data_IF_505224971076
#
_entry.id   IF_505224971076
#
_cell.length_a   1.000
_cell.length_b   1.000
_cell.length_c   1.000
_cell.angle_alpha   90.00
_cell.angle_beta   90.00
_cell.angle_gamma   90.00
#
_symmetry.space_group_name_H-M   'P 1'
#
loop_
_entity.id
_entity.type
_entity.pdbx_description
1 polymer ?
#
# COMPACT_ATOMS: atom_id res chain seq x y z
N UNK A 1 -13.76 30.54 31.57
CA UNK A 1 -14.32 29.51 30.28
C UNK A 1 -12.62 28.68 30.12
N UNK A 2 -12.22 27.83 29.92
CA UNK A 2 -11.30 26.55 29.42
C UNK A 2 -11.14 26.99 28.05
N UNK A 3 -10.20 26.05 27.61
CA UNK A 3 -9.71 25.97 26.54
C UNK A 3 -10.84 24.93 26.07
N UNK A 4 -11.29 24.13 26.02
CA UNK A 4 -11.85 23.02 25.71
C UNK A 4 -13.04 23.65 25.63
N UNK A 5 -13.91 24.50 26.18
CA UNK A 5 -15.40 25.27 26.12
C UNK A 5 -15.50 26.35 24.73
N UNK A 6 -14.04 27.21 24.83
CA UNK A 6 -14.04 27.81 24.17
C UNK A 6 -13.37 26.80 22.48
N UNK A 7 -13.10 26.14 22.30
CA UNK A 7 -13.29 25.03 21.32
C UNK A 7 -14.40 24.42 21.15
N UNK A 8 -14.80 23.54 21.71
CA UNK A 8 -16.48 23.32 21.51
C UNK A 8 -17.30 24.18 21.09
N UNK A 9 -17.43 25.43 21.72
CA UNK A 9 -18.44 26.87 20.91
C UNK A 9 -17.29 27.11 19.47
N UNK A 10 -16.68 26.90 19.28
CA UNK A 10 -15.73 27.21 17.68
C UNK A 10 -16.43 25.94 17.13
N UNK A 11 -16.47 24.77 17.31
CA UNK A 11 -17.12 23.47 16.72
C UNK A 11 -18.18 23.36 16.54
N UNK A 12 -19.40 24.07 17.48
CA UNK A 12 -20.73 23.64 17.26
C UNK A 12 -21.20 25.51 16.35
N UNK A 13 -20.63 26.14 16.44
CA UNK A 13 -20.84 27.46 15.48
C UNK A 13 -20.75 27.56 13.94
N UNK A 14 -18.98 26.90 13.78
CA UNK A 14 -19.12 26.26 12.42
C UNK A 14 -19.22 24.86 12.06
N UNK A 15 -20.52 24.14 12.71
CA UNK A 15 -20.58 22.83 12.50
C UNK A 15 -19.61 22.06 12.12
N UNK A 16 -17.93 21.93 12.64
CA UNK A 16 -17.23 21.12 11.98
C UNK A 16 -17.48 19.93 12.84
N UNK A 17 -17.24 18.85 11.42
CA UNK A 17 -17.29 17.57 11.84
C UNK A 17 -16.28 16.92 11.71
N UNK A 18 -15.65 16.66 12.75
CA UNK A 18 -14.35 16.06 12.68
C UNK A 18 -14.27 14.48 12.61
N UNK A 19 -13.80 14.21 11.39
CA UNK A 19 -14.19 12.29 11.50
C UNK A 19 -13.34 11.55 12.33
N UNK A 20 -14.02 11.69 13.47
CA UNK A 20 -13.55 10.73 14.28
C UNK A 20 -13.62 9.20 14.21
N UNK A 21 -13.28 8.80 13.17
CA UNK A 21 -13.79 7.25 12.60
C UNK A 21 -15.45 7.44 12.02
N UNK A 22 -15.74 6.52 10.91
CA UNK A 22 -17.03 5.99 10.59
C UNK A 22 -17.60 5.76 11.58
N UNK A 23 -19.04 5.61 11.69
CA UNK A 23 -19.70 4.70 12.68
C UNK A 23 -19.92 3.45 12.21
N UNK A 24 -19.60 2.71 13.11
CA UNK A 24 -19.84 0.74 13.26
C UNK A 24 -20.56 0.94 12.12
N UNK A 25 -21.89 1.53 11.79
CA UNK A 25 -22.94 0.99 11.05
C UNK A 25 -22.40 1.91 9.58
N UNK A 26 -21.67 2.81 9.41
CA UNK A 26 -21.01 3.45 8.12
C UNK A 26 -20.27 2.77 7.86
N UNK A 27 -19.16 1.89 8.61
CA UNK A 27 -18.66 0.85 8.22
C UNK A 27 -18.59 -0.07 7.53
N UNK A 28 -20.20 -0.80 8.55
CA UNK A 28 -20.74 -1.78 8.12
C UNK A 28 -21.26 -1.51 6.41
N UNK A 29 -21.87 -0.36 6.43
CA UNK A 29 -22.48 0.16 5.20
C UNK A 29 -21.21 -0.14 3.47
N UNK A 30 -20.00 0.27 4.22
CA UNK A 30 -19.27 0.64 3.03
C UNK A 30 -18.53 -0.99 2.86
N UNK A 31 -18.63 -2.30 3.94
CA UNK A 31 -18.00 -2.93 4.04
C UNK A 31 -19.38 -3.91 3.17
N UNK A 32 -20.56 -3.60 3.32
CA UNK A 32 -21.75 -4.24 2.26
C UNK A 32 -22.04 -3.45 0.93
N UNK A 33 -22.13 -2.39 1.13
CA UNK A 33 -22.30 -1.20 -0.06
C UNK A 33 -21.05 -1.36 -1.36
N UNK A 34 -21.15 -2.49 -2.04
CA UNK A 34 -19.98 -2.93 -2.81
C UNK A 34 -19.77 -1.70 -3.97
N UNK A 35 -19.49 -0.31 -3.72
CA UNK A 35 -18.92 0.72 -4.80
C UNK A 35 -18.21 0.24 -4.79
N UNK A 36 -17.10 0.27 -4.45
CA UNK A 36 -15.61 -0.04 -4.47
C UNK A 36 -15.10 -1.26 -4.19
N UNK A 37 -15.83 -2.67 -4.80
CA UNK A 37 -15.84 -4.12 -4.84
C UNK A 37 -13.90 -4.56 -5.26
N UNK A 38 -13.86 -5.43 -4.95
CA UNK A 38 -12.18 -5.77 -5.54
C UNK A 38 -12.39 -5.81 -7.07
N UNK A 39 -12.98 -6.36 -8.11
CA UNK A 39 -13.08 -5.72 -9.55
C UNK A 39 -13.03 -4.45 -10.08
N UNK A 40 -13.72 -3.62 -9.25
CA UNK A 40 -13.73 -1.94 -9.33
C UNK A 40 -12.58 -1.41 -9.45
N UNK A 41 -12.04 -2.18 -8.44
CA UNK A 41 -10.54 -1.54 -7.68
C UNK A 41 -9.58 -1.55 -8.72
N UNK A 42 -9.56 -3.16 -9.18
CA UNK A 42 -8.93 -4.10 -10.59
C UNK A 42 -8.60 -3.13 -11.17
N UNK A 43 -10.16 -3.13 -12.12
CA UNK A 43 -10.67 -2.54 -13.31
C UNK A 43 -9.87 -1.05 -13.17
N UNK A 44 -10.13 -0.05 -12.21
CA UNK A 44 -9.39 1.42 -12.39
C UNK A 44 -7.99 0.87 -12.21
N UNK A 45 -7.13 0.45 -11.86
CA UNK A 45 -5.85 0.11 -11.96
C UNK A 45 -5.20 -0.30 -13.47
N UNK A 46 -5.85 -1.38 -14.04
CA UNK A 46 -5.71 -1.51 -15.40
C UNK A 46 -5.86 -0.63 -16.59
N UNK A 47 -6.84 -0.20 -16.61
CA UNK A 47 -7.43 1.43 -17.39
C UNK A 47 -6.58 1.99 -16.91
N UNK A 48 -6.26 2.74 -15.40
CA UNK A 48 -5.03 3.73 -15.57
C UNK A 48 -3.72 4.08 -15.51
N UNK A 49 -3.37 2.20 -15.69
CA UNK A 49 -2.09 1.47 -16.39
C UNK A 49 -1.82 1.57 -17.83
N UNK A 50 -2.83 1.28 -18.32
CA UNK A 50 -3.06 0.95 -19.67
C UNK A 50 -2.71 2.94 -20.63
N UNK A 51 -3.46 4.12 -19.76
CA UNK A 51 -3.34 5.51 -20.16
C UNK A 51 -2.26 6.09 -20.14
N UNK A 52 -1.17 5.51 -19.12
CA UNK A 52 -0.04 6.19 -18.76
C UNK A 52 1.26 5.59 -19.55
N UNK A 53 2.20 6.13 -19.67
CA UNK A 53 3.08 5.75 -20.16
C UNK A 53 4.27 4.51 -18.83
N UNK A 54 4.81 3.44 -19.51
CA UNK A 54 5.22 2.29 -18.54
C UNK A 54 6.13 2.46 -17.47
N UNK A 55 7.13 3.39 -17.79
CA UNK A 55 7.42 4.20 -16.61
C UNK A 55 6.73 4.73 -15.12
N UNK A 56 5.62 5.22 -15.20
CA UNK A 56 4.66 5.39 -14.48
C UNK A 56 3.96 4.36 -14.13
N UNK A 57 3.49 3.47 -14.80
CA UNK A 57 2.63 2.04 -14.66
C UNK A 57 3.28 0.98 -13.52
N UNK A 58 4.60 1.39 -14.29
CA UNK A 58 5.56 0.04 -13.36
C UNK A 58 5.47 0.75 -11.75
N UNK A 59 5.28 1.87 -11.55
CA UNK A 59 5.99 2.05 -9.90
C UNK A 59 4.00 1.96 -9.51
N UNK A 60 3.12 2.05 -10.12
CA UNK A 60 1.67 2.08 -9.97
C UNK A 60 1.13 0.07 -9.41
N UNK A 61 1.80 -0.69 -10.54
CA UNK A 61 2.29 -1.91 -10.24
C UNK A 61 3.03 -2.47 -8.96
N UNK A 62 4.34 -2.19 -9.23
CA UNK A 62 4.83 -1.90 -7.67
C UNK A 62 4.62 -2.10 -6.50
N UNK A 63 3.78 -0.71 -5.94
CA UNK A 63 2.51 0.18 -5.13
C UNK A 63 1.67 -1.07 -4.94
N UNK A 64 0.97 -1.93 -5.73
CA UNK A 64 0.02 -3.01 -5.52
C UNK A 64 0.83 -4.03 -5.14
N UNK A 65 1.71 -4.89 -5.48
CA UNK A 65 2.39 -5.88 -5.23
C UNK A 65 3.35 -5.78 -3.77
N UNK A 66 3.52 -4.45 -3.96
CA UNK A 66 4.27 -4.77 -2.60
C UNK A 66 3.47 -4.34 -1.71
N UNK A 67 2.12 -3.88 -1.18
CA UNK A 67 1.12 -3.17 -0.45
C UNK A 67 1.46 -1.91 -0.18
N UNK A 68 2.62 -1.36 -0.43
CA UNK A 68 3.13 0.06 -0.47
C UNK A 68 2.17 1.06 -0.06
N UNK A 69 2.35 2.41 0.65
CA UNK A 69 1.53 3.64 0.51
C UNK A 69 1.97 4.19 -1.13
N UNK A 70 1.41 4.90 -1.78
CA UNK A 70 2.49 5.16 -2.93
C UNK A 70 3.22 6.43 -2.41
N UNK A 71 3.29 7.01 -1.87
CA UNK A 71 4.65 7.93 -1.52
C UNK A 71 5.85 6.98 -0.98
N UNK A 72 5.73 5.71 -0.01
CA UNK A 72 6.78 4.34 0.26
C UNK A 72 6.99 4.06 -0.80
N UNK A 73 6.14 3.64 -1.84
CA UNK A 73 6.83 2.93 -2.70
C UNK A 73 7.53 3.91 -3.71
N UNK A 74 7.26 5.12 -4.01
CA UNK A 74 8.09 5.96 -4.76
C UNK A 74 9.34 6.15 -4.26
N UNK A 75 10.02 5.96 -2.86
CA UNK A 75 10.76 6.03 -1.98
C UNK A 75 11.57 4.76 -2.40
N UNK A 76 10.57 3.95 -2.20
CA UNK A 76 11.50 2.13 -2.41
C UNK A 76 11.73 2.22 -3.77
N UNK A 77 11.29 2.54 -5.08
CA UNK A 77 12.03 2.62 -6.19
C UNK A 77 12.83 3.53 -6.79
N UNK A 78 13.43 4.63 -5.67
CA UNK A 78 14.21 5.39 -5.60
C UNK A 78 15.77 4.50 -5.07
N UNK A 79 15.35 4.11 -4.02
CA UNK A 79 16.30 2.93 -3.49
C UNK A 79 17.10 2.01 -3.79
N UNK A 80 15.62 1.34 -4.67
CA UNK A 80 16.40 -0.28 -5.14
C UNK A 80 17.10 0.27 -6.53
N UNK A 81 17.21 1.63 -7.03
CA UNK A 81 18.19 2.10 -8.09
C UNK A 81 19.56 2.63 -7.48
N UNK A 82 19.03 3.44 -6.52
CA UNK A 82 20.15 4.24 -5.83
C UNK A 82 21.33 2.99 -5.08
N UNK A 83 20.79 2.53 -4.36
CA UNK A 83 21.31 1.62 -3.35
C UNK A 83 20.23 0.15 -2.43
N UNK A 84 20.37 -0.47 -4.05
CA UNK A 84 20.33 -2.01 -3.86
C UNK A 84 20.74 -2.90 -2.77
N UNK A 85 21.84 -2.74 -2.66
CA UNK A 85 23.07 -3.28 -2.24
C UNK A 85 22.59 -3.78 -0.74
N UNK A 86 22.85 -2.15 -0.36
CA UNK A 86 22.42 -2.01 1.17
C UNK A 86 20.95 -2.02 1.81
N UNK A 87 19.52 -2.29 0.61
CA UNK A 87 18.68 -2.25 0.90
C UNK A 87 17.70 -3.67 0.63
N UNK A 88 18.14 -4.14 -0.20
CA UNK A 88 17.87 -5.26 -0.80
C UNK A 88 19.01 -6.81 0.68
N UNK A 89 18.00 -7.64 1.39
CA UNK A 89 18.31 -8.94 1.80
C UNK A 89 18.27 -9.92 0.67
N UNK A 90 19.98 -10.31 0.29
CA UNK A 90 19.49 -11.16 -1.16
C UNK A 90 19.32 -13.06 -0.44
N UNK A 91 19.14 -12.93 1.12
CA UNK A 91 18.82 -14.18 0.90
C UNK A 91 17.50 -14.45 1.52
N UNK A 92 17.09 -13.83 2.07
CA UNK A 92 15.64 -13.26 2.36
C UNK A 92 14.50 -13.04 0.99
N UNK A 93 15.36 -12.68 0.43
CA UNK A 93 14.83 -11.32 -0.63
C UNK A 93 13.80 -10.36 -0.17
N UNK A 94 14.04 -9.77 0.92
CA UNK A 94 13.39 -8.75 1.89
C UNK A 94 13.95 -7.43 1.76
N UNK A 95 13.22 -6.37 1.29
CA UNK A 95 13.62 -5.26 0.96
C UNK A 95 13.36 -4.50 2.55
N UNK A 96 14.37 -3.91 3.41
CA UNK A 96 14.32 -3.71 4.51
C UNK A 96 14.47 -2.20 5.09
N UNK A 97 13.28 -1.58 4.45
CA UNK A 97 12.59 -0.30 4.78
C UNK A 97 13.11 0.17 6.42
N UNK A 98 13.13 -0.45 6.80
CA UNK A 98 13.54 -0.54 8.72
C UNK A 98 14.90 0.31 9.02
N UNK A 99 15.89 -0.29 8.15
CA UNK A 99 17.28 0.53 7.55
C UNK A 99 17.34 1.74 7.46
N UNK A 100 15.93 2.37 6.57
CA UNK A 100 15.87 3.80 6.45
C UNK A 100 14.48 4.63 7.10
N UNK A 101 14.87 5.02 8.80
CA UNK A 101 13.72 5.23 9.75
C UNK A 101 13.06 6.03 9.30
N UNK A 102 13.90 7.52 8.72
CA UNK A 102 13.70 9.06 8.41
C UNK A 102 13.13 8.51 7.27
N UNK A 103 12.75 7.90 6.04
CA UNK A 103 11.77 7.46 4.90
C UNK A 103 10.66 6.55 5.31
N UNK A 104 10.65 5.54 6.04
CA UNK A 104 9.46 4.77 6.17
C UNK A 104 8.84 4.91 7.61
N UNK A 105 9.69 5.24 8.58
CA UNK A 105 9.01 4.70 10.25
C UNK A 105 8.44 6.51 10.54
N UNK A 106 7.23 6.90 10.04
CA UNK A 106 6.59 8.22 10.46
C UNK A 106 5.60 7.45 11.78
N UNK A 107 5.10 8.74 12.57
CA UNK A 107 4.80 8.81 13.70
C UNK A 107 3.73 7.59 13.72
N UNK A 108 2.86 8.10 12.26
CA UNK A 108 1.34 7.50 12.37
C UNK A 108 1.41 6.49 11.16
N UNK A 109 2.28 6.41 10.64
CA UNK A 109 2.76 6.02 9.01
C UNK A 109 3.62 4.90 9.18
N UNK A 110 3.76 3.75 9.06
CA UNK A 110 5.09 3.21 8.70
C UNK A 110 5.12 2.02 8.16
N UNK A 111 6.01 1.61 7.53
CA UNK A 111 6.42 0.70 6.52
C UNK A 111 8.06 0.26 7.10
N UNK A 112 7.69 -1.39 7.48
CA UNK A 112 8.91 -1.89 7.86
C UNK A 112 9.98 -2.80 6.89
N UNK A 113 9.01 -3.30 6.08
CA UNK A 113 9.74 -4.49 5.11
C UNK A 113 8.98 -5.01 4.21
N UNK A 114 9.24 -5.57 2.46
CA UNK A 114 8.60 -5.76 1.56
C UNK A 114 9.33 -6.83 0.99
N UNK A 115 8.36 -7.78 0.85
CA UNK A 115 8.88 -9.34 -0.08
C UNK A 115 9.21 -8.62 -1.48
N UNK A 116 10.15 -9.19 -1.95
CA UNK A 116 10.63 -8.82 -3.44
C UNK A 116 10.53 -10.40 -3.58
N UNK A 117 10.48 -10.23 -5.58
CA UNK A 117 11.16 -11.45 -6.19
C UNK A 117 11.67 -10.72 -7.37
N UNK A 118 12.52 -11.05 -8.21
CA UNK A 118 13.19 -10.40 -9.53
C UNK A 118 12.55 -9.82 -10.09
N UNK A 119 10.64 -10.49 -10.34
CA UNK A 119 10.31 -9.23 -11.01
C UNK A 119 9.67 -7.87 -10.28
N UNK A 120 9.41 -7.95 -8.94
CA UNK A 120 9.69 -6.64 -8.71
C UNK A 120 10.56 -5.70 -8.66
N UNK A 121 11.96 -6.29 -8.44
CA UNK A 121 12.83 -5.62 -8.54
C UNK A 121 13.49 -4.92 -9.98
N UNK A 122 12.76 -5.78 -11.06
CA UNK A 122 13.05 -5.29 -12.58
C UNK A 122 11.90 -4.12 -13.00
N UNK A 123 10.71 -4.17 -12.07
CA UNK A 123 9.40 -2.97 -12.19
C UNK A 123 9.76 -1.51 -11.51
N UNK A 124 11.16 -2.09 -10.40
CA UNK A 124 11.54 -0.57 -9.92
C UNK A 124 12.37 -0.24 -10.89
N UNK A 125 13.39 -0.98 -11.29
CA UNK A 125 14.81 -0.89 -11.95
C UNK A 125 14.03 -0.23 -13.19
N UNK A 126 12.87 -0.51 -13.92
CA UNK A 126 12.72 0.25 -15.18
C UNK A 126 11.57 1.65 -14.82
N UNK A 127 11.42 1.57 -13.84
CA UNK A 127 10.57 2.91 -13.90
C UNK A 127 11.54 4.31 -13.37
N UNK A 128 10.85 5.13 -13.86
CA UNK A 128 11.47 6.52 -13.47
C UNK A 128 11.58 6.52 -11.98
N UNK A 129 12.59 7.52 -11.68
CA UNK A 129 12.80 7.81 -10.08
C UNK A 129 11.57 9.21 -10.03
N UNK A 130 10.20 9.13 -9.72
CA UNK A 130 9.58 9.65 -9.48
C UNK A 130 9.22 9.98 -8.10
N UNK A 131 9.14 11.31 -7.80
CA UNK A 131 8.18 11.37 -6.33
C UNK A 131 6.91 11.56 -6.63
N UNK A 132 6.18 10.89 -5.47
CA UNK A 132 4.92 11.02 -5.16
C UNK A 132 4.27 12.06 -5.69
N UNK A 133 4.87 13.39 -5.43
CA UNK A 133 4.13 14.54 -5.85
C UNK A 133 3.69 14.87 -7.39
N UNK A 134 5.34 14.43 -8.08
CA UNK A 134 4.98 13.88 -9.56
C UNK A 134 3.80 13.14 -10.21
N UNK A 135 4.29 12.42 -9.90
CA UNK A 135 3.27 11.09 -10.00
C UNK A 135 1.75 11.76 -10.20
N UNK A 136 1.64 12.37 -8.77
CA UNK A 136 -0.07 12.81 -9.03
C UNK A 136 -0.24 13.94 -9.42
N UNK A 137 0.72 15.12 -9.81
CA UNK A 137 0.74 16.09 -10.86
C UNK A 137 0.56 15.43 -12.20
N UNK A 138 1.14 14.54 -12.22
CA UNK A 138 0.53 13.38 -14.06
C UNK A 138 -0.69 13.20 -14.26
N UNK A 139 -0.68 12.43 -13.10
CA UNK A 139 -2.19 11.37 -13.11
C UNK A 139 -2.98 12.78 -12.92
N UNK A 140 -3.21 13.67 -12.12
CA UNK A 140 -4.23 14.47 -12.13
C UNK A 140 -4.35 15.89 -13.11
N UNK A 141 -3.60 15.93 -14.47
CA UNK A 141 -3.33 16.63 -15.42
C UNK A 141 -3.65 15.96 -16.61
N UNK A 142 -3.54 14.27 -16.71
CA UNK A 142 -4.68 13.40 -17.49
C UNK A 142 -6.29 13.27 -16.71
N UNK A 143 -6.50 13.88 -16.00
CA UNK A 143 -7.82 13.76 -15.33
C UNK A 143 -8.12 12.30 -15.02
N UNK A 144 -6.79 11.47 -14.21
CA UNK A 144 -7.26 10.13 -13.44
C UNK A 144 -7.47 10.34 -12.29
N UNK A 145 -8.53 9.71 -11.93
CA UNK A 145 -9.04 10.17 -10.11
C UNK A 145 -7.83 9.20 -9.28
N UNK A 146 -7.66 10.01 -8.14
CA UNK A 146 -6.61 9.62 -7.52
C UNK A 146 -7.04 8.67 -6.11
N UNK A 147 -6.91 7.07 -6.87
CA UNK A 147 -7.50 6.06 -5.83
C UNK A 147 -6.35 5.66 -5.05
N UNK A 148 -5.87 6.24 -4.75
CA UNK A 148 -4.24 5.87 -4.18
C UNK A 148 -4.42 4.55 -3.26
N UNK A 149 -5.51 4.57 -2.39
CA UNK A 149 -5.89 3.31 -1.34
C UNK A 149 -6.56 2.08 -2.23
N UNK A 150 -6.72 2.16 -3.14
CA UNK A 150 -6.92 0.65 -3.97
C UNK A 150 -5.68 0.21 -3.83
N UNK A 151 -4.28 -0.22 -4.66
CA UNK A 151 -3.15 -0.69 -4.04
C UNK A 151 -3.51 -1.32 -2.97
N UNK A 152 -3.29 -0.87 -1.46
CA UNK A 152 -3.24 -1.58 -0.40
C UNK A 152 -4.63 -2.31 0.01
N UNK A 153 -5.68 -2.05 -0.59
CA UNK A 153 -7.11 -2.89 -0.22
C UNK A 153 -7.03 -3.85 -1.42
N UNK A 154 -6.14 -3.61 -2.75
CA UNK A 154 -6.10 -5.12 -3.74
C UNK A 154 -4.95 -6.01 -2.99
N UNK A 155 -4.29 -5.60 -2.32
CA UNK A 155 -3.35 -6.52 -2.03
C UNK A 155 -3.51 -7.24 -0.71
N UNK A 156 -4.39 -6.44 0.18
CA UNK A 156 -4.47 -6.96 1.19
C UNK A 156 -6.05 -8.07 1.03
N UNK A 157 -6.85 -7.68 0.08
CA UNK A 157 -7.76 -8.74 -0.36
C UNK A 157 -7.10 -9.84 -0.99
N UNK A 158 -6.61 -9.55 -1.88
CA UNK A 158 -5.81 -10.58 -2.25
C UNK A 158 -5.44 -12.06 -2.10
N UNK A 159 -4.44 -11.08 -1.21
CA UNK A 159 -3.67 -11.77 -0.15
C UNK A 159 -4.64 -12.51 0.58
N UNK A 160 -5.57 -12.19 1.31
CA UNK A 160 -6.23 -13.10 2.41
C UNK A 160 -7.16 -13.95 1.45
N UNK A 161 -7.66 -13.38 0.35
CA UNK A 161 -8.47 -14.62 -0.61
C UNK A 161 -7.77 -16.28 -0.94
N UNK A 162 -6.25 -15.51 -0.77
CA UNK A 162 -5.52 -17.09 -1.27
C UNK A 162 -4.67 -17.26 -0.05
N UNK A 163 -5.58 -17.18 1.14
CA UNK A 163 -5.01 -18.11 2.64
C UNK A 163 -3.76 -17.42 3.26
N UNK A 164 -3.26 -16.10 2.99
CA UNK A 164 -2.41 -15.37 3.85
C UNK A 164 -2.93 -14.70 4.94
N UNK A 165 -2.36 -14.76 5.93
CA UNK A 165 -2.52 -14.72 7.39
C UNK A 165 -2.96 -12.96 7.64
N UNK A 166 -3.82 -12.72 8.66
CA UNK A 166 -4.44 -11.19 8.50
C UNK A 166 -2.95 -10.66 8.77
N UNK A 167 -2.22 -11.38 10.00
CA UNK A 167 -1.08 -10.54 10.32
C UNK A 167 -0.12 -10.77 9.50
N UNK A 168 0.39 -11.00 8.66
CA UNK A 168 1.52 -11.25 7.93
C UNK A 168 0.93 -10.10 7.05
N UNK A 169 -0.40 -9.87 6.31
CA UNK A 169 -1.02 -8.65 5.91
C UNK A 169 -0.76 -7.46 6.10
N UNK A 170 -1.14 -7.19 7.88
CA UNK A 170 -0.92 -6.33 8.76
C UNK A 170 0.69 -5.59 8.58
N UNK A 171 1.56 -6.50 8.65
CA UNK A 171 3.21 -6.45 8.83
C UNK A 171 3.27 -5.99 7.62
N UNK A 172 3.17 -6.98 6.57
CA UNK A 172 3.46 -6.00 5.60
C UNK A 172 2.61 -4.77 4.69
N UNK A 173 2.05 -4.42 5.43
CA UNK A 173 1.18 -3.19 5.19
C UNK A 173 1.79 -2.27 6.28
N UNK A 174 2.83 -2.42 7.12
CA UNK A 174 3.13 -1.06 8.32
C UNK A 174 2.56 -1.12 8.99
N UNK A 175 1.50 -2.63 9.64
CA UNK A 175 0.50 -2.14 10.68
C UNK A 175 1.12 -3.25 11.93
N UNK A 176 1.63 -2.30 13.16
CA UNK A 176 2.18 -3.77 14.13
C UNK A 176 0.75 -3.99 14.89
N UNK A 177 0.05 -5.31 14.78
CA UNK A 177 -1.57 -5.92 15.26
C UNK A 177 -1.18 -5.22 16.93
N UNK A 178 -2.08 -5.06 17.30
CA UNK A 178 -2.19 -4.80 19.17
C UNK A 178 -2.36 -5.92 19.43
N UNK A 179 -3.17 -7.11 19.53
CA UNK A 179 -2.82 -8.19 19.90
C UNK A 179 -2.12 -8.65 20.79
N UNK A 180 -1.83 -8.99 22.33
CA UNK A 180 -0.91 -9.26 23.05
C UNK A 180 0.09 -11.06 22.27
N UNK A 181 -0.94 -11.52 21.71
CA UNK A 181 -0.20 -13.10 21.35
C UNK A 181 0.81 -12.39 19.77
N UNK A 182 0.41 -11.72 18.64
CA UNK A 182 1.19 -10.73 17.55
C UNK A 182 2.63 -10.78 18.31
N UNK A 183 2.53 -9.70 19.37
CA UNK A 183 3.56 -8.61 19.52
C UNK A 183 4.80 -9.98 20.38
N UNK A 184 3.75 -10.62 21.05
CA UNK A 184 5.00 -11.05 22.02
C UNK A 184 5.19 -12.84 21.68
N UNK A 185 4.47 -13.49 20.84
CA UNK A 185 4.55 -15.01 20.88
C UNK A 185 4.81 -15.11 19.23
N UNK A 186 3.83 -14.41 18.39
CA UNK A 186 3.74 -14.63 16.98
C UNK A 186 5.34 -14.16 16.27
N UNK A 187 5.63 -15.49 15.61
CA UNK A 187 6.72 -15.57 14.79
C UNK A 187 6.91 -16.37 13.10
N UNK A 188 6.65 -15.27 12.65
CA UNK A 188 6.26 -15.69 11.26
C UNK A 188 7.59 -17.35 10.87
N UNK A 189 7.49 -18.05 10.09
CA UNK A 189 8.80 -18.18 9.77
C UNK A 189 8.76 -18.50 8.12
N UNK A 190 9.75 -18.26 7.54
CA UNK A 190 10.09 -18.12 5.97
C UNK A 190 9.03 -18.70 5.38
N UNK A 191 8.61 -19.76 5.44
CA UNK A 191 7.36 -20.59 4.43
C UNK A 191 6.17 -19.03 4.21
N UNK A 192 6.32 -18.77 5.31
CA UNK A 192 4.69 -17.69 5.25
C UNK A 192 5.11 -16.61 4.27
N UNK A 193 6.46 -15.95 3.94
CA UNK A 193 6.79 -15.22 3.12
C UNK A 193 7.17 -16.11 2.24
N UNK A 194 7.34 -16.92 1.91
CA UNK A 194 7.49 -17.79 0.15
C UNK A 194 6.51 -17.89 -0.31
N UNK A 195 5.53 -18.09 0.75
CA UNK A 195 4.00 -18.17 0.29
C UNK A 195 3.21 -16.83 -0.41
N UNK A 196 3.57 -15.95 -0.08
CA UNK A 196 3.05 -14.58 -0.35
C UNK A 196 3.89 -14.27 -1.64
N UNK A 197 5.34 -14.55 -2.06
CA UNK A 197 5.92 -14.62 -2.93
C UNK A 197 5.44 -15.33 -4.06
N UNK A 198 5.26 -16.58 -4.16
CA UNK A 198 4.42 -17.29 -4.92
C UNK A 198 3.03 -16.78 -5.40
N UNK A 199 2.47 -16.17 -4.61
CA UNK A 199 1.34 -15.23 -5.13
C UNK A 199 1.43 -14.00 -6.33
N UNK A 200 2.70 -13.62 -6.23
CA UNK A 200 3.28 -12.32 -6.63
C UNK A 200 2.87 -12.22 -8.28
N UNK A 201 3.05 -13.34 -8.79
CA UNK A 201 2.76 -13.25 -10.80
C UNK A 201 1.20 -13.72 -10.64
N UNK A 202 0.51 -14.15 -9.72
CA UNK A 202 -1.05 -14.32 -10.18
C UNK A 202 -1.55 -12.61 -9.82
N UNK A 203 -1.07 -11.98 -8.71
CA UNK A 203 -1.50 -10.67 -8.71
C UNK A 203 -0.87 -9.85 -10.08
N UNK A 204 0.06 -10.05 -10.30
CA UNK A 204 0.81 -9.27 -11.64
C UNK A 204 -0.16 -9.61 -12.79
N UNK A 205 -0.44 -11.01 -13.12
CA UNK A 205 -1.37 -10.87 -14.19
C UNK A 205 -2.83 -10.70 -14.25
N UNK A 206 -2.91 -10.54 -12.40
CA UNK A 206 -4.60 -10.13 -12.42
C UNK A 206 -4.72 -8.28 -12.96
N UNK A 207 -3.34 -7.82 -12.56
CA UNK A 207 -3.53 -6.49 -12.72
C UNK A 207 -3.10 -5.91 -13.89
N UNK A 208 -2.59 -6.83 -14.99
CA UNK A 208 -1.64 -6.44 -16.40
C UNK A 208 -2.44 -6.91 -17.75
N UNK A 209 -3.18 -8.29 -17.07
CA UNK A 209 -3.90 -8.70 -18.49
C UNK A 209 -5.29 -8.55 -18.27
N UNK A 210 -5.79 -8.42 -19.61
CA UNK A 210 -7.05 -8.05 -19.77
C UNK A 210 -7.59 -9.32 -19.61
N UNK A 211 -8.85 -9.75 -18.91
CA UNK A 211 -9.67 -10.51 -19.37
C UNK A 211 -10.43 -9.98 -20.96
N UNK A 212 -9.99 -11.04 -22.01
CA UNK A 212 -10.88 -11.54 -22.53
C UNK A 212 -11.80 -11.72 -22.90
#
# INVERSE_FOLDING_TARGET
MGCYDKWKAIKDKYQLKWSNGDSSLEIFQNIVNNENNYDSMLKWIKDTCNQIPKSYANILIYCALTGLRADEACKSVSLVKSNLNNYLNKETMILEHFKYPNIFIRRTKQAFFSIANDDILNLAKNSNDYSYNALRCYLKRKNIPMNMNYFRKIFATFMRNNGIEQEIIDLLQGRIPKAVFVRHYYRPDSERFDKVRELFDNLYNQITRCKY
#
